data_IF_618525800712
#
_entry.id   IF_618525800712
#
_cell.length_a   1.000
_cell.length_b   1.000
_cell.length_c   1.000
_cell.angle_alpha   90.00
_cell.angle_beta   90.00
_cell.angle_gamma   90.00
#
_symmetry.space_group_name_H-M   'P 1'
#
loop_
_entity.id
_entity.type
_entity.pdbx_description
1 polymer ?
#
# COMPACT_ATOMS: atom_id res chain seq x y z
N UNK A 1 -1.15 14.24 4.41
CA UNK A 1 -1.29 12.85 5.49
C UNK A 1 0.10 12.31 5.07
N UNK A 2 0.72 11.80 5.88
CA UNK A 2 1.92 11.04 6.24
C UNK A 2 1.14 9.72 6.15
N UNK A 3 2.92 9.02 5.72
CA UNK A 3 2.69 7.23 5.53
C UNK A 3 2.40 7.14 7.26
N UNK A 4 2.94 7.55 8.54
CA UNK A 4 2.33 7.39 9.61
C UNK A 4 0.96 7.13 9.86
N UNK A 5 0.48 8.65 9.33
CA UNK A 5 -0.62 8.70 9.87
C UNK A 5 -2.34 7.56 8.96
N UNK A 6 -1.74 7.34 7.33
CA UNK A 6 -2.17 6.76 7.05
C UNK A 6 -2.12 5.15 7.27
N UNK A 7 -0.92 4.77 7.71
CA UNK A 7 -0.92 3.37 8.75
C UNK A 7 -1.75 3.01 9.80
N UNK A 8 -2.02 4.20 10.62
CA UNK A 8 -2.74 4.19 11.56
C UNK A 8 -4.08 3.79 11.59
N UNK A 9 -4.36 4.84 10.30
CA UNK A 9 -5.97 4.72 10.00
C UNK A 9 -6.14 3.43 9.60
N UNK A 10 -5.27 2.77 8.88
CA UNK A 10 -5.70 1.35 8.10
C UNK A 10 -5.77 0.09 8.57
N UNK A 11 -4.46 0.48 9.81
CA UNK A 11 -4.35 -0.31 10.85
C UNK A 11 -5.34 -0.61 11.80
N UNK A 12 -6.46 0.59 11.99
CA UNK A 12 -7.35 0.80 13.32
C UNK A 12 -8.59 0.14 12.17
N UNK A 13 -8.87 0.47 11.37
CA UNK A 13 -9.85 0.05 10.31
C UNK A 13 -10.34 -1.84 10.23
N UNK A 14 -9.00 -1.72 9.43
CA UNK A 14 -8.50 -3.40 9.66
C UNK A 14 -8.77 -4.31 10.41
N UNK A 15 -8.40 -3.60 11.61
CA UNK A 15 -8.40 -4.29 13.01
C UNK A 15 -6.88 -5.38 12.51
N UNK A 16 -5.85 -4.85 12.26
CA UNK A 16 -4.41 -5.13 12.51
C UNK A 16 -3.38 -4.68 12.89
N UNK A 17 -2.07 -5.13 12.95
CA UNK A 17 -1.40 -4.30 13.83
C UNK A 17 -0.61 -3.10 12.69
N UNK A 18 -0.26 -2.17 13.30
CA UNK A 18 0.75 -1.26 12.65
C UNK A 18 1.94 -2.07 12.02
N UNK A 19 2.60 -2.54 12.32
CA UNK A 19 3.68 -3.19 12.15
C UNK A 19 3.01 -4.46 10.69
N UNK A 20 2.24 -4.78 10.74
CA UNK A 20 1.55 -5.73 9.56
C UNK A 20 1.35 -4.75 8.63
N UNK A 21 0.38 -4.23 9.02
CA UNK A 21 -0.24 -2.69 7.98
C UNK A 21 0.86 -1.98 7.22
N UNK A 22 2.58 -1.56 7.54
CA UNK A 22 3.21 -1.43 6.96
C UNK A 22 3.67 -1.94 6.35
N UNK A 23 4.24 -3.19 6.56
CA UNK A 23 4.51 -4.09 5.53
C UNK A 23 3.77 -4.36 4.62
N UNK A 24 2.85 -4.49 4.57
CA UNK A 24 1.46 -4.64 3.32
C UNK A 24 1.89 -3.88 2.43
N UNK A 25 1.79 -2.57 2.91
CA UNK A 25 1.76 -0.93 1.87
C UNK A 25 3.17 -1.26 1.60
N UNK A 26 4.76 -1.40 2.26
CA UNK A 26 5.95 -1.02 1.59
C UNK A 26 5.83 -2.48 0.74
N UNK A 27 5.05 -3.61 0.47
CA UNK A 27 5.27 -4.85 -0.61
C UNK A 27 4.36 -3.95 -1.99
N UNK A 28 2.91 -3.63 -1.32
CA UNK A 28 2.24 -3.18 -2.51
C UNK A 28 3.12 -1.56 -3.32
N UNK A 29 3.40 -1.16 -2.52
CA UNK A 29 4.38 0.07 -3.46
C UNK A 29 5.37 -0.38 -4.57
N UNK A 30 6.18 -1.35 -3.79
CA UNK A 30 7.37 -1.69 -4.50
C UNK A 30 6.57 -2.63 -5.81
N UNK A 31 5.89 -3.63 -5.43
CA UNK A 31 5.01 -3.99 -7.19
C UNK A 31 4.57 -3.05 -7.66
N UNK A 32 4.00 -2.14 -7.24
CA UNK A 32 3.50 -0.84 -8.31
C UNK A 32 4.58 -0.27 -9.48
N UNK A 33 5.56 -0.22 -8.21
CA UNK A 33 6.63 0.95 -8.84
C UNK A 33 7.10 0.08 -10.17
N UNK A 34 7.20 -1.28 -9.58
CA UNK A 34 8.25 -2.81 -10.37
C UNK A 34 7.54 -2.22 -11.87
N UNK A 35 5.83 -2.63 -11.75
CA UNK A 35 4.97 -2.89 -12.57
C UNK A 35 5.35 -1.31 -13.68
N UNK A 36 5.04 -0.30 -13.17
CA UNK A 36 5.81 0.90 -14.06
C UNK A 36 7.04 0.88 -14.61
N UNK A 37 8.11 0.43 -13.96
CA UNK A 37 9.79 0.47 -14.64
C UNK A 37 9.78 -0.56 -15.51
N UNK A 38 9.15 -2.00 -15.68
CA UNK A 38 9.07 -2.61 -16.86
C UNK A 38 8.09 -1.84 -18.12
N UNK A 39 7.20 -0.85 -17.90
CA UNK A 39 6.96 -0.44 -19.22
C UNK A 39 5.20 -0.94 -18.86
N UNK A 40 4.38 -1.60 -17.93
CA UNK A 40 3.51 -1.67 -18.01
C UNK A 40 2.72 -0.61 -17.14
N UNK A 41 1.33 -0.88 -16.91
CA UNK A 41 0.74 -0.08 -15.93
C UNK A 41 0.03 -0.66 -14.93
N UNK A 42 -0.67 -0.17 -13.59
CA UNK A 42 -0.91 -1.18 -12.67
C UNK A 42 -2.49 -0.36 -12.78
N UNK A 43 -3.24 -1.39 -13.18
CA UNK A 43 -4.59 -1.08 -13.66
C UNK A 43 -5.95 -1.72 -12.35
N UNK A 44 -6.63 -1.62 -11.83
CA UNK A 44 -7.97 -1.96 -11.20
C UNK A 44 -9.04 -1.44 -11.43
N UNK A 45 -10.04 -2.21 -12.17
CA UNK A 45 -11.59 -2.15 -12.44
C UNK A 45 -12.12 -1.09 -11.10
N UNK A 46 -12.81 -0.61 -11.26
CA UNK A 46 -13.45 0.47 -10.61
C UNK A 46 -12.46 1.57 -10.00
N UNK A 47 -11.20 1.47 -9.99
CA UNK A 47 -9.94 2.44 -8.82
C UNK A 47 -10.25 3.97 -9.99
#
# INVERSE_FOLDING_TARGET
>A
MTKHELISEMSSELGITKKLCGETLNVMFEEIVRALEMGGRFTQPGF
#
